data_IF_323338021642
#
_entry.id   IF_323338021642
#
_cell.length_a   1.000
_cell.length_b   1.000
_cell.length_c   1.000
_cell.angle_alpha   90.00
_cell.angle_beta   90.00
_cell.angle_gamma   90.00
#
_symmetry.space_group_name_H-M   'P 1'
#
loop_
_entity.id
_entity.type
_entity.pdbx_description
1 polymer ?
#
# COMPACT_ATOMS: atom_id res chain seq x y z
N UNK A 1 -20.04 9.17 8.66
CA UNK A 1 -18.49 8.61 8.99
C UNK A 1 -18.19 7.81 7.86
N UNK A 2 -17.52 8.12 7.38
CA UNK A 2 -16.86 7.35 6.45
C UNK A 2 -15.19 6.79 6.97
N UNK A 3 -15.93 5.41 7.18
CA UNK A 3 -14.76 4.13 7.39
C UNK A 3 -13.61 4.43 6.09
N UNK A 4 -12.77 4.86 6.36
CA UNK A 4 -11.31 5.25 5.89
C UNK A 4 -10.69 3.78 5.81
N UNK A 5 -11.32 2.80 4.75
CA UNK A 5 -10.65 1.63 4.26
C UNK A 5 -9.19 1.28 3.67
N UNK A 6 -8.50 2.67 3.55
CA UNK A 6 -7.15 3.07 3.28
C UNK A 6 -6.41 2.78 4.27
N UNK A 7 -6.67 2.72 5.77
CA UNK A 7 -5.87 2.33 7.07
C UNK A 7 -6.01 1.10 7.02
N UNK A 8 -6.76 0.48 6.77
CA UNK A 8 -6.59 -1.20 7.18
C UNK A 8 -5.76 -2.11 6.77
N UNK A 9 -5.65 -1.68 4.87
CA UNK A 9 -4.67 -2.51 4.54
C UNK A 9 -3.11 -2.16 5.10
N UNK A 10 -2.49 -1.28 5.60
CA UNK A 10 -1.45 -0.48 5.89
C UNK A 10 -1.69 -1.33 7.14
N UNK A 11 -2.72 -1.12 8.41
CA UNK A 11 -2.74 -2.09 9.80
C UNK A 11 -2.53 -3.42 9.82
N UNK A 12 -2.89 -4.50 9.08
CA UNK A 12 -2.79 -5.67 8.78
C UNK A 12 -1.34 -6.33 9.27
N UNK A 13 -0.17 -5.48 8.74
CA UNK A 13 1.16 -6.10 9.26
C UNK A 13 1.70 -6.10 9.86
N UNK A 14 0.84 -5.40 11.56
CA UNK A 14 1.32 -5.46 13.02
C UNK A 14 0.65 -6.47 13.83
N UNK A 15 1.11 -7.94 14.07
CA UNK A 15 -0.03 -8.62 15.14
C UNK A 15 -0.08 -10.13 15.14
N UNK A 16 0.60 -10.99 15.13
CA UNK A 16 0.30 -12.68 14.81
C UNK A 16 -0.73 -12.58 14.99
N UNK A 17 -1.42 -13.76 13.93
CA UNK A 17 -2.02 -14.96 14.25
C UNK A 17 -2.44 -14.96 12.50
N UNK A 18 -2.16 -16.00 11.75
CA UNK A 18 -2.15 -16.27 10.10
C UNK A 18 -3.65 -16.69 10.29
N UNK A 19 -4.35 -15.73 9.85
CA UNK A 19 -6.37 -16.59 9.39
C UNK A 19 -6.08 -16.85 8.35
N UNK A 20 -5.71 -18.40 8.32
CA UNK A 20 -6.23 -19.44 7.27
C UNK A 20 -7.65 -18.69 6.01
N UNK A 21 -7.13 -18.46 5.23
CA UNK A 21 -8.13 -17.81 4.14
C UNK A 21 -8.43 -19.63 3.18
N UNK A 22 -9.73 -20.21 2.86
CA UNK A 22 -10.42 -20.89 2.15
C UNK A 22 -9.67 -21.13 0.53
N UNK A 23 -8.49 -21.92 0.83
CA UNK A 23 -8.37 -22.18 -0.62
C UNK A 23 -9.22 -21.46 -1.82
N UNK A 24 -8.69 -20.28 -2.70
CA UNK A 24 -9.72 -20.17 -3.84
C UNK A 24 -8.92 -18.37 -4.12
N UNK A 25 -7.88 -18.16 -4.68
CA UNK A 25 -7.32 -17.38 -5.44
C UNK A 25 -6.95 -15.56 -4.95
N UNK A 26 -6.03 -15.70 -4.05
CA UNK A 26 -5.81 -14.58 -3.63
C UNK A 26 -4.45 -14.44 -2.78
N UNK A 27 -3.32 -14.68 -3.19
CA UNK A 27 -2.35 -14.86 -2.57
C UNK A 27 -1.27 -14.05 -1.61
N UNK A 28 -1.14 -13.89 -0.65
CA UNK A 28 -0.09 -12.78 -0.17
C UNK A 28 1.17 -13.62 0.28
N UNK A 29 2.19 -13.53 -0.58
CA UNK A 29 3.32 -14.03 -0.34
C UNK A 29 4.20 -12.55 0.46
N UNK A 30 4.59 -13.01 1.81
CA UNK A 30 6.18 -12.07 1.81
C UNK A 30 7.20 -13.38 2.07
N UNK A 31 8.08 -13.03 1.10
CA UNK A 31 9.21 -13.58 1.40
C UNK A 31 10.08 -13.40 2.33
N UNK A 32 10.47 -14.26 3.29
CA UNK A 32 11.43 -14.30 4.45
C UNK A 32 12.72 -14.79 4.14
N UNK A 33 13.20 -13.39 3.70
CA UNK A 33 14.63 -13.51 3.74
C UNK A 33 15.76 -12.61 4.96
N UNK A 34 16.20 -13.75 6.02
CA UNK A 34 16.80 -12.82 7.11
C UNK A 34 18.15 -12.12 6.92
N UNK A 35 17.90 -11.17 6.57
CA UNK A 35 19.20 -10.10 7.06
C UNK A 35 18.46 -8.45 7.37
N UNK A 36 19.22 -7.73 7.87
CA UNK A 36 18.72 -6.82 9.24
C UNK A 36 18.22 -5.55 8.33
N UNK A 37 17.71 -5.40 7.44
CA UNK A 37 17.42 -4.23 6.54
C UNK A 37 16.49 -4.33 5.58
N UNK A 38 15.14 -4.96 6.00
CA UNK A 38 14.07 -5.36 5.73
C UNK A 38 13.14 -4.91 5.49
N UNK A 39 12.68 -3.89 4.63
CA UNK A 39 10.85 -3.42 4.23
C UNK A 39 10.30 -3.73 2.66
N UNK A 40 9.96 -4.93 2.42
CA UNK A 40 10.02 -5.70 0.86
C UNK A 40 8.79 -4.85 0.32
N UNK A 41 8.74 -4.53 -0.92
CA UNK A 41 7.55 -4.59 -1.37
C UNK A 41 6.44 -5.51 -1.62
N UNK A 42 5.57 -5.00 -1.74
CA UNK A 42 4.14 -6.42 -1.38
C UNK A 42 3.56 -6.20 -2.97
N UNK A 43 3.42 -7.49 -2.94
CA UNK A 43 2.54 -7.89 -4.34
C UNK A 43 1.52 -8.60 -4.37
N UNK A 44 0.05 -8.02 -4.84
CA UNK A 44 -1.12 -8.80 -4.68
C UNK A 44 -1.67 -9.08 -5.61
N UNK A 45 -2.13 -10.51 -5.85
CA UNK A 45 -2.91 -11.16 -6.71
C UNK A 45 -4.00 -11.00 -6.55
N UNK A 46 -4.62 -10.26 -7.77
CA UNK A 46 -5.69 -10.21 -7.97
C UNK A 46 -6.39 -8.70 -7.12
N UNK A 47 -6.87 -7.45 -8.16
CA UNK A 47 -7.37 -6.78 -7.31
C UNK A 47 -9.25 -6.97 -7.52
N UNK A 48 -9.85 -6.70 -5.81
CA UNK A 48 -10.99 -6.58 -5.96
C UNK A 48 -11.92 -5.43 -6.87
N UNK A 49 -12.95 -5.94 -7.30
CA UNK A 49 -13.87 -5.20 -8.50
C UNK A 49 -15.25 -5.13 -7.64
N UNK A 50 -15.50 -5.69 -7.01
CA UNK A 50 -16.82 -5.88 -6.21
C UNK A 50 -17.08 -5.13 -5.39
N UNK A 51 -18.02 -4.34 -5.09
CA UNK A 51 -18.95 -3.40 -4.32
C UNK A 51 -18.44 -3.63 -3.16
N UNK A 52 -17.46 -2.74 -2.38
CA UNK A 52 -16.82 -3.23 -1.33
C UNK A 52 -17.65 -2.88 0.17
N UNK A 53 -18.67 -1.77 -0.49
CA UNK A 53 -19.56 -1.19 0.54
C UNK A 53 -20.54 -2.46 0.94
N UNK A 54 -21.14 -2.95 0.09
CA UNK A 54 -22.33 -4.40 -0.39
C UNK A 54 -21.50 -4.87 0.13
N UNK A 55 -20.46 -6.15 -0.01
CA UNK A 55 -19.50 -6.63 0.90
C UNK A 55 -19.74 -7.10 2.23
N UNK A 56 -19.28 -5.71 3.28
CA UNK A 56 -18.83 -5.01 4.02
C UNK A 56 -20.66 -5.40 4.66
N UNK A 57 -21.57 -4.47 4.19
CA UNK A 57 -22.86 -4.63 5.16
C UNK A 57 -23.19 -6.42 4.89
N UNK A 58 -22.93 -7.32 4.05
CA UNK A 58 -23.33 -8.64 4.29
C UNK A 58 -22.63 -9.14 5.25
N UNK A 59 -21.50 -8.93 5.31
CA UNK A 59 -20.74 -8.96 6.12
C UNK A 59 -20.90 -8.89 7.74
N UNK A 60 -21.56 -7.60 7.96
CA UNK A 60 -22.44 -7.20 9.32
C UNK A 60 -23.33 -7.86 9.16
N UNK A 61 -23.55 -8.63 8.56
CA UNK A 61 -25.32 -9.12 8.54
C UNK A 61 -25.34 -10.78 8.78
N UNK A 62 -24.48 -11.20 8.61
CA UNK A 62 -23.96 -12.86 8.40
C UNK A 62 -24.60 -13.22 7.15
N UNK A 63 -24.40 -12.47 6.03
CA UNK A 63 -24.84 -13.12 4.78
C UNK A 63 -24.03 -13.24 3.69
N UNK A 64 -22.25 -13.22 4.36
CA UNK A 64 -21.28 -13.28 3.35
C UNK A 64 -21.67 -14.28 2.68
N UNK A 65 -22.41 -15.63 2.86
CA UNK A 65 -22.46 -16.79 1.59
C UNK A 65 -23.01 -16.62 1.00
N UNK A 66 -23.83 -15.61 0.49
CA UNK A 66 -24.39 -15.04 -0.60
C UNK A 66 -23.62 -14.25 -2.12
N UNK A 67 -22.73 -13.88 -1.28
CA UNK A 67 -21.88 -12.39 -2.01
C UNK A 67 -20.93 -13.45 -2.90
N UNK A 68 -20.92 -13.06 -4.20
CA UNK A 68 -20.07 -13.05 -5.32
C UNK A 68 -18.64 -12.27 -5.48
N UNK A 69 -17.49 -12.20 -5.19
CA UNK A 69 -16.25 -11.51 -5.27
C UNK A 69 -15.91 -11.59 -6.79
N UNK A 70 -15.30 -10.80 -7.28
CA UNK A 70 -15.09 -10.59 -8.52
C UNK A 70 -13.81 -10.19 -8.43
N UNK A 71 -12.78 -10.90 -9.39
CA UNK A 71 -10.87 -10.17 -9.22
C UNK A 71 -10.44 -9.77 -10.44
N UNK A 72 -10.18 -8.91 -10.75
CA UNK A 72 -9.35 -8.35 -11.52
C UNK A 72 -8.14 -8.77 -12.00
N UNK A 73 -8.01 -9.10 -13.05
CA UNK A 73 -6.87 -10.06 -13.92
C UNK A 73 -5.59 -9.59 -13.46
N UNK A 74 -5.42 -7.70 -12.97
CA UNK A 74 -4.51 -7.50 -12.77
C UNK A 74 -3.81 -7.36 -11.67
N UNK A 75 -3.00 -7.25 -11.61
CA UNK A 75 -1.54 -7.36 -10.36
C UNK A 75 -1.37 -6.07 -9.74
N UNK A 76 -1.35 -5.69 -8.62
CA UNK A 76 -1.13 -4.77 -7.68
C UNK A 76 -0.21 -4.79 -6.85
N UNK A 77 1.06 -3.85 -6.91
CA UNK A 77 2.42 -3.50 -6.22
C UNK A 77 2.03 -2.50 -5.34
N UNK A 78 2.44 -2.70 -3.61
CA UNK A 78 2.51 -1.53 -3.23
C UNK A 78 4.39 -1.32 -2.78
N UNK A 79 4.55 0.10 -2.81
CA UNK A 79 5.55 0.67 -2.38
C UNK A 79 5.53 1.55 -0.90
N UNK A 80 6.00 0.98 -0.03
CA UNK A 80 6.07 1.83 1.22
C UNK A 80 6.87 2.89 1.22
N UNK A 81 6.58 4.07 1.46
CA UNK A 81 7.72 5.47 2.03
C UNK A 81 7.40 5.58 3.39
N UNK A 82 8.96 5.78 4.12
CA UNK A 82 8.52 5.56 5.79
C UNK A 82 9.76 6.88 5.99
N UNK A 83 9.39 7.19 7.03
CA UNK A 83 10.06 8.34 7.54
C UNK A 83 12.05 8.09 8.27
N UNK A 84 12.90 8.43 7.78
CA UNK A 84 14.00 8.21 8.01
C UNK A 84 14.21 7.65 9.61
N UNK A 85 14.66 6.74 9.50
CA UNK A 85 15.07 6.49 10.78
C UNK A 85 13.95 5.23 11.42
N UNK A 86 12.77 4.98 10.72
CA UNK A 86 11.47 4.17 10.62
C UNK A 86 12.31 2.84 10.99
N UNK A 87 12.30 1.60 11.96
CA UNK A 87 11.41 1.75 13.59
C UNK A 87 11.88 2.17 14.25
N UNK A 88 12.91 2.76 14.50
CA UNK A 88 13.51 3.41 15.52
C UNK A 88 13.32 4.78 15.56
N UNK A 89 14.03 5.67 16.06
CA UNK A 89 13.99 7.45 16.05
C UNK A 89 13.69 7.94 14.60
N UNK A 90 12.34 8.86 14.48
CA UNK A 90 12.50 9.49 13.43
C UNK A 90 12.15 10.98 13.17
N UNK A 91 12.21 11.83 12.24
CA UNK A 91 11.69 13.25 12.71
C UNK A 91 10.17 12.95 12.05
N UNK A 92 9.43 14.15 12.92
CA UNK A 92 7.82 14.38 12.25
C UNK A 92 7.89 15.82 12.34
N UNK A 93 6.48 16.22 11.26
CA UNK A 93 6.32 17.78 10.27
C UNK A 93 7.76 17.95 9.06
N UNK A 94 8.32 16.88 8.58
CA UNK A 94 8.62 17.19 7.50
C UNK A 94 8.17 17.07 6.07
N UNK A 95 8.07 17.84 5.55
CA UNK A 95 7.23 18.32 3.97
C UNK A 95 7.50 17.26 3.03
N UNK A 96 6.40 16.72 2.42
CA UNK A 96 6.35 16.00 1.05
C UNK A 96 5.58 16.68 0.35
N UNK A 97 5.94 16.83 -1.03
CA UNK A 97 5.77 17.24 -2.40
C UNK A 97 5.05 16.44 -3.52
N UNK A 98 4.93 17.37 -4.59
CA UNK A 98 4.21 16.65 -5.74
C UNK A 98 3.56 14.93 -5.76
N UNK A 99 2.78 14.97 -4.19
CA UNK A 99 2.22 13.63 -4.59
C UNK A 99 0.56 13.89 -5.62
N UNK A 100 0.35 14.73 -6.15
CA UNK A 100 -0.46 15.07 -7.39
C UNK A 100 0.29 14.88 -8.78
N UNK A 101 1.53 14.97 -8.85
CA UNK A 101 2.51 14.68 -10.22
C UNK A 101 2.05 12.76 -9.75
N UNK A 102 2.61 12.65 -9.06
CA UNK A 102 3.27 11.05 -8.47
C UNK A 102 2.00 10.61 -9.29
N UNK A 103 0.63 11.05 -8.67
CA UNK A 103 -0.41 10.07 -9.26
C UNK A 103 -0.84 10.05 -10.52
N UNK A 104 -0.37 11.03 -11.57
CA UNK A 104 0.07 11.47 -12.78
C UNK A 104 0.37 10.79 -13.49
N UNK A 105 1.63 10.36 -12.92
CA UNK A 105 2.80 9.11 -13.64
C UNK A 105 1.42 7.81 -14.85
N UNK A 106 0.64 7.39 -13.92
CA UNK A 106 -0.55 6.50 -14.73
C UNK A 106 -1.68 6.55 -13.98
N UNK A 107 -2.86 6.67 -14.85
CA UNK A 107 -3.99 5.95 -14.24
C UNK A 107 -4.54 4.56 -13.02
N UNK A 108 -3.36 3.75 -13.19
CA UNK A 108 -3.53 2.93 -12.69
C UNK A 108 -2.11 3.10 -11.57
N UNK A 109 -2.37 4.49 -10.76
CA UNK A 109 -1.34 4.74 -10.05
C UNK A 109 -2.22 5.08 -8.98
N UNK A 110 -1.92 4.68 -7.44
CA UNK A 110 -3.08 5.19 -6.76
C UNK A 110 -2.01 5.69 -5.24
N UNK A 111 -2.03 6.84 -4.40
CA UNK A 111 -1.15 7.15 -3.54
C UNK A 111 -2.08 7.56 -2.24
N UNK A 112 -1.48 6.40 -1.32
CA UNK A 112 -2.43 5.96 0.18
C UNK A 112 -1.73 6.64 1.15
N UNK A 113 -2.59 7.96 1.97
CA UNK A 113 -1.76 8.52 2.86
C UNK A 113 -2.34 7.62 4.73
N UNK A 114 -0.88 7.54 4.81
CA UNK A 114 -1.11 6.74 6.48
C UNK A 114 -0.49 7.98 7.54
N UNK A 115 0.79 7.85 8.27
CA UNK A 115 1.17 8.85 8.71
C UNK A 115 1.40 10.57 8.03
N UNK A 116 0.17 10.94 7.41
CA UNK A 116 0.56 12.23 7.45
C UNK A 116 -0.61 13.56 7.75
N UNK A 117 -0.42 14.46 7.92
CA UNK A 117 -1.11 15.64 7.89
C UNK A 117 -1.12 16.74 7.16
N UNK A 118 -2.00 17.66 7.45
CA UNK A 118 -1.69 19.05 6.85
C UNK A 118 -1.03 20.24 7.91
N UNK A 119 0.00 21.02 7.62
CA UNK A 119 0.13 21.63 8.78
C UNK A 119 -0.32 23.03 8.81
N UNK A 120 -0.01 24.44 9.85
CA UNK A 120 -0.75 25.47 9.68
C UNK A 120 -0.64 26.12 8.22
N UNK A 121 0.37 25.76 7.43
CA UNK A 121 0.28 26.63 5.82
C UNK A 121 -0.42 25.66 4.85
N UNK A 122 -1.18 24.78 5.39
CA UNK A 122 -1.64 23.82 4.10
C UNK A 122 -0.56 23.04 3.51
N UNK A 123 0.42 23.08 3.90
CA UNK A 123 1.36 21.89 3.60
C UNK A 123 0.74 20.20 4.33
N UNK A 124 1.56 19.53 3.12
CA UNK A 124 1.43 17.96 3.32
C UNK A 124 2.25 17.54 4.58
N UNK A 125 2.33 16.86 5.28
CA UNK A 125 3.80 16.62 6.46
C UNK A 125 3.22 15.46 6.63
N UNK A 126 4.70 14.80 7.30
CA UNK A 126 4.95 13.37 7.63
C UNK A 126 4.86 13.58 9.25
N UNK A 127 3.84 12.87 9.48
CA UNK A 127 3.38 12.51 11.24
C UNK A 127 3.88 11.50 12.13
N UNK A 128 4.01 10.13 11.08
CA UNK A 128 4.68 8.55 11.57
C UNK A 128 5.41 8.29 10.43
N UNK A 129 5.95 7.04 11.24
CA UNK A 129 6.61 6.26 10.58
C UNK A 129 6.72 5.66 9.48
N UNK A 130 5.46 5.08 8.78
CA UNK A 130 5.00 4.55 8.05
C UNK A 130 3.64 5.85 7.01
N UNK A 131 4.72 6.43 6.25
CA UNK A 131 3.68 8.00 5.56
C UNK A 131 2.79 7.88 4.43
N UNK A 132 3.64 6.95 3.55
CA UNK A 132 2.88 6.82 1.89
C UNK A 132 3.14 5.25 2.04
N UNK A 133 1.23 4.92 1.22
CA UNK A 133 1.43 3.91 0.22
C UNK A 133 1.08 4.24 -1.05
N UNK A 134 2.67 3.92 -2.26
CA UNK A 134 2.24 4.34 -3.49
C UNK A 134 2.11 2.57 -3.75
N UNK A 135 0.73 2.47 -4.73
CA UNK A 135 -0.33 1.16 -4.96
C UNK A 135 0.06 1.70 -6.81
N UNK A 136 0.47 0.44 -7.20
CA UNK A 136 0.02 0.66 -8.80
C UNK A 136 -0.33 -0.65 -9.58
N UNK A 137 -1.05 -1.12 -10.40
CA UNK A 137 -1.37 -1.73 -11.55
C UNK A 137 -1.00 -2.19 -12.29
N UNK A 138 -0.63 -3.57 -12.94
CA UNK A 138 -0.27 -3.76 -13.99
C UNK A 138 -0.57 -5.07 -14.60
N UNK A 139 -0.48 -5.33 -15.76
CA UNK A 139 -0.57 -6.78 -16.45
C UNK A 139 0.18 -7.66 -15.96
N UNK A 140 1.06 -7.56 -14.86
CA UNK A 140 1.91 -8.38 -14.31
C UNK A 140 2.86 -7.52 -13.35
N UNK A 141 3.97 -8.54 -12.86
CA UNK A 141 4.21 -7.66 -11.43
C UNK A 141 5.70 -6.75 -12.00
N UNK A 142 6.15 -6.72 -13.39
CA UNK A 142 7.28 -6.11 -13.66
C UNK A 142 6.64 -4.66 -14.18
N UNK A 143 5.31 -4.66 -14.41
CA UNK A 143 4.46 -3.58 -14.91
C UNK A 143 4.19 -2.50 -14.33
N UNK A 144 3.54 -3.22 -12.80
CA UNK A 144 2.82 -3.09 -11.51
C UNK A 144 4.34 -1.87 -10.67
N UNK A 145 5.62 -2.92 -10.61
CA UNK A 145 6.84 -2.60 -10.20
C UNK A 145 7.55 -1.05 -11.14
N UNK A 146 7.25 -1.19 -11.93
CA UNK A 146 8.01 0.08 -12.68
C UNK A 146 6.69 1.03 -12.60
N UNK A 147 5.65 1.34 -12.75
CA UNK A 147 5.03 2.25 -12.27
C UNK A 147 5.01 2.86 -11.04
N UNK A 148 5.12 1.78 -10.38
CA UNK A 148 5.15 2.52 -8.51
C UNK A 148 6.34 2.95 -8.32
N UNK A 149 7.27 2.54 -8.49
CA UNK A 149 8.97 3.27 -8.63
C UNK A 149 8.88 4.61 -9.34
N UNK A 150 8.41 4.56 -10.57
CA UNK A 150 8.35 5.67 -11.12
C UNK A 150 7.78 7.17 -10.53
N UNK A 151 6.39 6.38 -10.14
CA UNK A 151 5.90 7.51 -9.04
C UNK A 151 6.20 7.75 -7.94
N UNK A 152 6.97 7.07 -7.16
CA UNK A 152 8.23 7.41 -6.36
C UNK A 152 8.95 8.21 -6.31
N UNK A 153 9.56 7.64 -7.51
CA UNK A 153 10.39 9.12 -8.21
C UNK A 153 10.33 10.98 -8.51
N UNK A 154 8.79 10.91 -9.09
CA UNK A 154 8.39 12.26 -8.76
C UNK A 154 8.32 12.53 -7.68
N UNK A 155 7.59 12.14 -6.36
CA UNK A 155 7.40 12.46 -4.88
C UNK A 155 9.04 13.32 -4.75
N UNK A 156 8.34 14.01 -4.06
CA UNK A 156 9.49 15.27 -3.23
C UNK A 156 9.59 15.52 -2.08
N UNK A 157 10.46 13.93 -1.54
CA UNK A 157 10.60 14.26 0.58
C UNK A 157 11.64 13.49 0.54
N UNK A 158 12.56 14.43 0.82
CA UNK A 158 13.86 14.37 1.14
C UNK A 158 14.19 13.18 2.51
N UNK A 159 13.03 13.16 3.17
CA UNK A 159 13.25 12.64 4.58
C UNK A 159 12.65 11.46 4.58
N UNK A 160 12.06 11.12 3.69
CA UNK A 160 11.40 9.64 3.43
C UNK A 160 12.80 8.63 2.79
N UNK A 161 12.22 7.00 2.92
CA UNK A 161 13.00 6.47 2.55
C UNK A 161 11.91 5.27 2.05
N UNK A 162 12.44 4.42 0.98
CA UNK A 162 11.75 2.96 0.45
C UNK A 162 12.54 2.32 0.36
N UNK A 163 12.11 0.84 0.30
CA UNK A 163 13.18 -0.27 -0.21
C UNK A 163 12.42 -0.21 -1.90
N UNK A 164 14.34 -0.65 -2.63
CA UNK A 164 13.90 -0.72 -3.99
C UNK A 164 14.60 -2.51 -3.79
N UNK A 165 13.43 -3.03 -3.70
CA UNK A 165 13.64 -4.93 -4.08
C UNK A 165 14.26 -4.90 -5.44
N UNK A 166 15.47 -5.48 -5.42
CA UNK A 166 16.45 -6.37 -6.37
C UNK A 166 15.85 -7.91 -6.02
N UNK A 167 14.44 -7.93 -6.23
CA UNK A 167 14.27 -9.58 -6.57
C UNK A 167 13.79 -9.89 -7.64
N UNK A 168 14.77 -10.53 -8.50
CA UNK A 168 15.36 -11.12 -10.00
C UNK A 168 14.97 -12.54 -9.06
N UNK A 169 13.92 -13.25 -9.37
CA UNK A 169 13.69 -14.82 -8.78
C UNK A 169 12.11 -14.83 -8.78
N UNK A 170 11.63 -15.45 -9.97
CA UNK A 170 10.35 -16.44 -9.75
C UNK A 170 11.11 -17.68 -10.33
#
# INVERSE_FOLDING_TARGET
MALDLSNMLVQCVGGGRPLAFPSGSGGLSSGEGGDERGVGGIHIDGVEESDLAQVLLSACRGELGDVSLTWSPEIAMVVVMASQGYPGSYNTGTVIRNIENAEQVSPSVKIFHAGTALDGNGNLVAVGGRVLGITAKGKDIEEARARAYNAVDVIDWPEGFFRRSTTSGF
#
